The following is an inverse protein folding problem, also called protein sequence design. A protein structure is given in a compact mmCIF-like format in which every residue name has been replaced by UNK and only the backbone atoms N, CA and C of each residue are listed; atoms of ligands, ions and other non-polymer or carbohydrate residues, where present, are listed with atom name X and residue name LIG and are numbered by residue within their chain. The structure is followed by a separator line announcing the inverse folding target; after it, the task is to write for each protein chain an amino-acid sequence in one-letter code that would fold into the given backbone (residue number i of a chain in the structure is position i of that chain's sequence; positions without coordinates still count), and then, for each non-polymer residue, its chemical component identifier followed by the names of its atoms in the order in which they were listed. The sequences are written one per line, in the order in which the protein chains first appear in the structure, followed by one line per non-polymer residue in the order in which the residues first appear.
data_IF_085003237494
#
_entry.id   IF_085003237494
#
_cell.length_a   1.000
_cell.length_b   1.000
_cell.length_c   1.000
_cell.angle_alpha   90.00
_cell.angle_beta   90.00
_cell.angle_gamma   90.00
#
_symmetry.space_group_name_H-M   'P 1'
#
loop_
_entity.id
_entity.type
_entity.pdbx_description
1 polymer ?
#
# COMPACT_ATOMS: atom_id res chain seq x y z
N UNK A 1 -7.34 1.97 -5.97
CA UNK A 1 -6.39 2.54 -7.22
C UNK A 1 -6.85 4.33 -7.37
N UNK A 2 -5.98 5.37 -7.71
CA UNK A 2 -5.95 6.59 -7.91
C UNK A 2 -6.92 6.74 -9.05
N UNK A 3 -8.06 7.57 -8.78
CA UNK A 3 -9.42 7.84 -9.90
C UNK A 3 -9.01 8.42 -11.16
N UNK A 4 -7.24 9.26 -10.93
CA UNK A 4 -6.82 9.57 -11.89
C UNK A 4 -5.47 9.19 -12.35
N UNK A 5 -4.96 8.24 -12.44
CA UNK A 5 -3.75 7.56 -13.24
C UNK A 5 -3.79 7.61 -14.74
N UNK A 6 -2.99 7.65 -15.26
CA UNK A 6 -2.56 7.55 -16.74
C UNK A 6 -2.56 5.79 -16.97
N UNK A 7 -2.22 5.24 -16.66
CA UNK A 7 -2.58 3.68 -16.47
C UNK A 7 -3.18 2.86 -14.97
N UNK A 8 -3.97 2.04 -14.96
CA UNK A 8 -4.57 1.19 -13.80
C UNK A 8 -4.29 -0.19 -14.18
N UNK A 9 -3.31 0.09 -12.90
CA UNK A 9 -2.63 -1.64 -13.09
C UNK A 9 -3.45 -2.22 -11.63
N UNK A 10 -4.20 -2.12 -10.85
CA UNK A 10 -5.17 -2.52 -10.12
C UNK A 10 -6.41 -3.30 -10.51
N UNK A 11 -6.23 -3.71 -11.83
CA UNK A 11 -7.12 -4.51 -12.79
C UNK A 11 -6.93 -5.43 -13.14
N UNK A 12 -5.15 -5.40 -13.11
CA UNK A 12 -4.46 -6.84 -13.57
C UNK A 12 -3.53 -7.12 -12.44
N UNK A 13 -3.08 -6.37 -11.65
CA UNK A 13 -2.72 -7.01 -10.42
C UNK A 13 -3.09 -6.22 -8.94
N UNK A 14 -2.34 -6.82 -8.16
CA UNK A 14 -2.56 -6.77 -6.54
C UNK A 14 -4.50 -7.75 -6.32
N UNK A 15 -4.20 -7.58 -4.72
CA UNK A 15 -5.69 -8.55 -4.11
C UNK A 15 -6.79 -7.63 -3.78
N UNK A 16 -7.94 -7.62 -3.82
CA UNK A 16 -8.70 -7.43 -2.88
C UNK A 16 -8.13 -7.11 -1.56
N UNK A 17 -7.77 -5.40 -0.85
CA UNK A 17 -7.17 -6.42 0.42
C UNK A 17 -8.32 -6.34 1.24
N UNK A 18 -9.53 -6.19 1.86
CA UNK A 18 -10.54 -6.31 2.51
C UNK A 18 -11.01 -7.94 2.28
N UNK A 19 -11.27 -8.19 1.18
CA UNK A 19 -12.15 -9.61 0.79
C UNK A 19 -10.78 -10.45 0.52
N UNK A 20 -9.91 -10.52 -0.32
CA UNK A 20 -9.19 -11.35 -0.63
C UNK A 20 -7.75 -11.56 -0.01
N UNK A 21 -7.44 -10.21 0.88
CA UNK A 21 -6.03 -10.13 1.27
C UNK A 21 -6.06 -11.48 2.78
N UNK A 22 -6.61 -11.08 3.80
CA UNK A 22 -7.01 -11.65 4.80
C UNK A 22 -6.90 -13.21 4.56
N UNK A 23 -7.25 -13.76 3.64
CA UNK A 23 -7.86 -15.11 2.86
C UNK A 23 -6.20 -15.49 2.60
N UNK A 24 -5.64 -14.49 1.72
CA UNK A 24 -4.01 -15.27 1.15
C UNK A 24 -3.06 -14.98 2.30
N UNK A 25 -3.09 -14.31 3.40
CA UNK A 25 -2.27 -14.51 4.61
C UNK A 25 -2.66 -15.47 5.09
N UNK A 26 -3.59 -15.95 5.78
CA UNK A 26 -4.14 -17.79 6.11
C UNK A 26 -4.03 -18.44 5.51
N UNK A 27 -3.84 -18.23 4.67
CA UNK A 27 -3.77 -19.25 3.68
C UNK A 27 -2.06 -19.53 3.50
N UNK A 28 -1.01 -18.29 3.86
CA UNK A 28 0.23 -18.45 3.91
C UNK A 28 0.84 -18.95 4.95
N UNK A 29 -0.36 -18.73 6.07
CA UNK A 29 0.14 -19.04 7.75
C UNK A 29 0.36 -20.66 7.73
N UNK A 30 -0.61 -21.35 7.02
CA UNK A 30 -0.92 -22.62 6.77
C UNK A 30 -0.25 -23.27 6.38
N UNK A 31 0.07 -22.54 4.77
CA UNK A 31 1.43 -23.44 4.21
C UNK A 31 2.34 -23.09 4.36
N UNK A 32 3.02 -22.47 5.95
CA UNK A 32 4.10 -22.48 6.67
C UNK A 32 4.94 -21.48 5.92
N UNK A 33 4.46 -20.75 4.86
CA UNK A 33 5.69 -19.30 4.37
C UNK A 33 5.61 -17.87 5.50
N UNK A 34 6.63 -17.40 4.90
CA UNK A 34 6.63 -16.36 5.65
C UNK A 34 6.40 -15.06 4.87
N UNK A 35 5.26 -14.80 5.53
CA UNK A 35 4.94 -13.10 4.92
C UNK A 35 5.41 -11.99 5.56
N UNK A 36 6.39 -11.15 5.31
CA UNK A 36 7.08 -10.20 5.64
C UNK A 36 6.55 -8.63 5.70
N UNK A 37 5.58 -8.29 4.83
CA UNK A 37 5.19 -7.68 4.49
C UNK A 37 3.92 -7.05 3.53
N UNK A 38 3.54 -5.45 2.86
CA UNK A 38 2.52 -5.68 1.71
C UNK A 38 3.27 -4.49 1.13
N UNK A 39 3.12 -4.70 -0.46
CA UNK A 39 3.54 -3.98 -1.13
C UNK A 39 1.89 -3.34 -2.14
N UNK A 40 1.77 -1.94 -2.58
CA UNK A 40 0.93 -1.55 -3.19
C UNK A 40 1.49 -0.49 -4.65
N UNK A 41 0.74 -0.08 -5.67
CA UNK A 41 0.95 0.49 -6.54
C UNK A 41 -0.20 1.48 -6.96
N UNK A 42 -0.09 3.08 -6.95
CA UNK A 42 -1.35 3.62 -6.82
C UNK A 42 -1.72 4.09 -8.04
N UNK A 43 -0.91 3.98 -9.49
CA UNK A 43 -0.94 4.23 -10.81
C UNK A 43 0.18 4.94 -11.00
N UNK A 44 0.33 5.20 -12.20
CA UNK A 44 1.39 6.01 -12.96
C UNK A 44 0.93 7.26 -13.34
N UNK A 45 1.28 8.41 -12.91
CA UNK A 45 0.46 9.58 -13.16
C UNK A 45 -0.24 10.03 -12.28
N UNK A 46 -0.13 9.49 -10.87
CA UNK A 46 -1.34 9.45 -9.93
C UNK A 46 -1.11 11.34 -9.46
N UNK A 47 -2.22 11.84 -9.56
CA UNK A 47 -2.85 13.14 -9.36
C UNK A 47 -3.53 13.11 -8.29
N UNK A 48 -3.50 12.45 -7.69
CA UNK A 48 -4.58 12.18 -6.36
C UNK A 48 -3.60 11.63 -5.44
N UNK A 49 -3.06 12.67 -4.59
CA UNK A 49 -2.38 12.48 -2.92
C UNK A 49 -2.73 11.24 -2.04
N UNK A 50 -4.40 11.60 -1.86
CA UNK A 50 -4.95 10.86 -1.21
C UNK A 50 -4.87 9.32 -1.81
N UNK A 51 -5.09 8.81 -2.64
CA UNK A 51 -4.59 7.69 -3.52
C UNK A 51 -3.79 7.15 -2.53
N UNK A 52 -2.78 7.49 -2.48
CA UNK A 52 -1.75 7.13 -1.52
C UNK A 52 -1.84 6.74 -0.02
N UNK A 53 -2.81 7.67 0.67
CA UNK A 53 -2.75 7.86 1.91
C UNK A 53 -4.03 6.66 2.34
N UNK A 54 -5.04 6.58 1.36
CA UNK A 54 -5.68 5.20 1.49
C UNK A 54 -4.96 3.60 1.22
N UNK A 55 -4.17 3.61 0.29
CA UNK A 55 -3.65 2.81 0.25
C UNK A 55 -2.70 2.05 1.12
N UNK A 56 -1.93 3.16 2.09
CA UNK A 56 -1.31 2.97 3.35
C UNK A 56 -2.05 2.55 4.68
N UNK A 57 -3.43 3.34 4.40
CA UNK A 57 -4.29 2.61 5.35
C UNK A 57 -4.35 1.29 5.12
N UNK A 58 -5.11 0.73 3.89
CA UNK A 58 -5.47 -0.72 3.75
C UNK A 58 -4.10 -1.26 3.72
N UNK A 59 -2.78 -0.85 3.85
CA UNK A 59 -1.67 -1.69 4.11
C UNK A 59 -1.64 -1.82 5.46
N UNK A 60 -2.10 -0.58 6.53
CA UNK A 60 -1.78 -1.22 8.13
C UNK A 60 -2.67 -2.15 7.87
N UNK A 61 -3.91 -2.09 8.02
CA UNK A 61 -4.90 -2.92 8.41
C UNK A 61 -4.36 -4.34 7.80
N UNK A 62 -4.01 -4.76 6.59
CA UNK A 62 -3.19 -5.92 6.30
C UNK A 62 -2.02 -6.24 7.05
N UNK A 63 -1.51 -5.60 7.73
CA UNK A 63 -0.59 -5.72 8.68
C UNK A 63 -0.89 -6.13 9.96
N UNK A 64 -1.24 -5.16 10.62
CA UNK A 64 -2.25 -5.65 12.18
C UNK A 64 -2.80 -7.06 11.77
N UNK A 65 -3.73 -7.63 10.75
CA UNK A 65 -4.22 -9.06 10.55
C UNK A 65 -2.94 -9.52 10.46
N UNK A 66 -1.76 -9.55 9.42
CA UNK A 66 -0.85 -10.41 9.32
C UNK A 66 -0.02 -10.25 10.82
N UNK A 67 -0.18 -9.56 11.67
CA UNK A 67 0.31 -9.90 12.83
C UNK A 67 -0.22 -10.80 13.81
N UNK A 68 -1.47 -10.63 13.92
CA UNK A 68 -2.36 -11.56 14.37
C UNK A 68 -2.33 -12.48 14.56
N UNK A 69 -1.82 -13.27 12.98
CA UNK A 69 -1.44 -14.80 12.37
C UNK A 69 -0.51 -15.42 12.88
N UNK A 70 0.31 -14.19 13.40
CA UNK A 70 2.04 -14.53 14.08
C UNK A 70 3.28 -14.20 12.92
N UNK A 71 2.78 -13.46 11.81
CA UNK A 71 3.65 -13.02 11.23
C UNK A 71 4.43 -11.68 11.64
N UNK A 72 5.83 -11.72 11.47
CA UNK A 72 6.81 -10.55 11.94
C UNK A 72 6.88 -9.57 10.26
N UNK A 73 5.60 -8.86 10.37
CA UNK A 73 5.60 -7.80 9.51
C UNK A 73 6.10 -6.09 9.70
N UNK A 74 7.62 -6.65 8.26
CA UNK A 74 8.46 -5.11 8.58
C UNK A 74 8.67 -4.42 7.35
N UNK A 75 8.30 -5.05 6.45
CA UNK A 75 8.31 -4.19 5.08
C UNK A 75 7.37 -3.47 4.21
N UNK A 76 7.20 -2.43 4.69
CA UNK A 76 5.69 -1.39 3.49
C UNK A 76 6.77 -0.88 2.24
N UNK A 77 6.11 -1.88 0.86
CA UNK A 77 6.61 -1.23 0.21
C UNK A 77 5.66 -0.25 -0.97
N UNK A 78 5.52 0.87 -1.22
CA UNK A 78 4.59 1.96 -1.57
C UNK A 78 4.53 2.49 -2.91
N UNK A 79 5.27 1.37 -3.53
CA UNK A 79 5.42 1.18 -5.27
C UNK A 79 6.06 2.67 -5.92
N UNK A 80 4.64 2.90 -7.08
CA UNK A 80 5.73 4.23 -7.41
C UNK A 80 4.07 4.74 -8.13
N UNK A 81 4.04 5.12 -9.21
CA UNK A 81 3.29 6.55 -9.40
C UNK A 81 3.07 7.78 -9.42
N UNK A 82 4.00 8.29 -8.87
CA UNK A 82 4.70 10.14 -8.22
C UNK A 82 4.81 10.31 -10.09
N UNK A 83 4.05 11.68 -9.76
CA UNK A 83 4.13 12.70 -11.21
C UNK A 83 6.04 13.14 -11.37
N UNK A 84 6.55 12.91 -12.47
CA UNK A 84 7.59 13.52 -12.78
C UNK A 84 7.72 14.38 -14.03
N UNK A 85 6.72 15.81 -14.04
CA UNK A 85 7.21 16.68 -14.78
C UNK A 85 6.60 17.66 -13.82
N UNK A 86 7.94 18.81 -14.53
CA UNK A 86 8.17 19.57 -13.79
C UNK A 86 6.66 20.95 -13.36
N UNK A 87 5.92 20.42 -13.55
CA UNK A 87 4.53 21.03 -12.84
C UNK A 87 3.54 20.05 -11.78
N UNK A 88 4.42 19.34 -11.69
CA UNK A 88 3.91 18.22 -10.62
C UNK A 88 3.82 18.25 -9.41
N UNK A 89 2.84 17.69 -8.80
CA UNK A 89 2.69 17.71 -7.34
C UNK A 89 3.36 16.44 -6.51
N UNK A 90 4.75 16.60 -6.71
CA UNK A 90 5.18 15.68 -5.86
C UNK A 90 5.31 15.69 -4.46
N UNK A 91 5.86 17.07 -4.38
CA UNK A 91 5.99 17.35 -2.88
C UNK A 91 4.40 16.80 -1.96
N UNK A 92 3.68 17.63 -2.84
CA UNK A 92 2.29 17.13 -2.40
C UNK A 92 2.11 15.55 -1.82
N UNK A 93 2.27 14.88 -2.70
CA UNK A 93 2.12 13.48 -3.02
C UNK A 93 2.86 13.00 -1.34
N UNK A 94 4.04 13.41 -1.87
CA UNK A 94 5.12 13.35 -0.31
C UNK A 94 4.91 13.50 0.98
N UNK A 95 4.26 15.12 0.86
CA UNK A 95 3.77 15.46 2.32
C UNK A 95 2.67 14.36 3.09
N UNK A 96 1.49 13.96 1.88
CA UNK A 96 0.53 12.90 2.53
C UNK A 96 1.12 12.12 2.56
N UNK A 97 2.03 11.45 1.99
CA UNK A 97 2.91 9.83 2.59
C UNK A 97 3.82 10.36 3.98
N UNK A 98 4.15 11.49 4.00
CA UNK A 98 4.75 11.18 5.17
C UNK A 98 4.04 11.23 6.30
N UNK A 99 2.71 12.05 6.61
CA UNK A 99 1.91 12.02 7.63
C UNK A 99 0.78 10.67 7.95
N UNK A 100 1.05 10.17 6.54
CA UNK A 100 0.29 8.72 6.67
C UNK A 100 1.41 7.78 7.75
N UNK A 101 2.37 7.77 7.07
CA UNK A 101 3.37 6.97 7.40
C UNK A 101 3.46 6.99 8.90
N UNK A 102 3.88 8.69 9.28
CA UNK A 102 4.46 8.84 10.73
C UNK A 102 3.20 8.61 11.79
N UNK A 103 1.81 8.46 11.05
CA UNK A 103 0.00 8.19 11.97
C UNK A 103 0.34 6.81 12.23
N UNK A 104 0.46 5.95 11.19
CA UNK A 104 0.35 4.84 10.75
C UNK A 104 1.52 3.29 10.85
N UNK A 105 2.69 3.77 10.73
CA UNK A 105 3.73 3.12 10.45
C UNK A 105 4.96 3.91 11.62
N UNK A 106 4.85 4.50 12.62
CA UNK A 106 5.89 5.05 13.04
C UNK A 106 7.25 4.62 13.17
N UNK A 107 8.32 5.02 13.27
CA UNK A 107 9.45 4.15 13.68
C UNK A 107 9.26 4.37 14.91
N UNK A 108 10.15 3.03 15.07
CA UNK A 108 10.34 2.17 16.31
C UNK A 108 10.77 3.04 17.80
#
# INVERSE_FOLDING_TARGET
DASSACSNLGIKYGCDPITEGPGLLSLARELGLNVVGVSFHVGSGCKEPDAFRRAISLAHDLFDYGTTLGFHMTLLDIGGGFPGNSNSNFSECAEVINQSLDSLFPSP
#
